data_IF_835260376454
#
_entry.id   IF_835260376454
#
_cell.length_a   1.000
_cell.length_b   1.000
_cell.length_c   1.000
_cell.angle_alpha   90.00
_cell.angle_beta   90.00
_cell.angle_gamma   90.00
#
_symmetry.space_group_name_H-M   'P 1'
#
loop_
_entity.id
_entity.type
_entity.pdbx_description
1 polymer ?
#
# COMPACT_ATOMS: atom_id res chain seq x y z
N UNK A 1 -17.05 23.57 1.72
CA UNK A 1 -16.16 23.33 1.73
C UNK A 1 -15.71 21.92 1.58
N UNK A 2 -15.01 21.72 2.08
CA UNK A 2 -14.48 20.15 2.14
C UNK A 2 -13.35 20.42 2.58
N UNK A 3 -12.97 18.95 3.26
CA UNK A 3 -11.58 18.82 3.88
C UNK A 3 -10.44 18.90 2.93
N UNK A 4 -10.89 18.43 2.08
CA UNK A 4 -9.54 18.35 0.72
C UNK A 4 -9.19 19.32 0.34
N UNK A 5 -9.95 20.40 0.70
CA UNK A 5 -8.76 21.69 0.25
C UNK A 5 -7.57 21.63 0.92
N UNK A 6 -6.38 21.91 0.01
CA UNK A 6 -5.15 21.67 0.69
C UNK A 6 -4.49 20.77 0.43
N UNK A 7 -5.45 19.46 0.37
CA UNK A 7 -4.70 18.05 0.23
C UNK A 7 -4.46 17.84 -0.94
N UNK A 8 -3.54 17.09 -1.25
CA UNK A 8 -3.30 16.60 -2.58
C UNK A 8 -3.07 15.13 -2.15
N UNK A 9 -3.78 14.34 -3.93
CA UNK A 9 -3.50 12.73 -3.83
C UNK A 9 -1.72 12.63 -3.60
N UNK A 10 -0.92 11.40 -3.23
CA UNK A 10 0.11 10.57 -3.17
C UNK A 10 0.65 11.39 -4.12
N UNK A 11 1.89 11.95 -4.31
CA UNK A 11 2.70 12.25 -5.27
C UNK A 11 3.28 11.25 -6.03
N UNK A 12 3.59 11.72 -7.60
CA UNK A 12 4.00 9.86 -7.91
C UNK A 12 5.32 10.20 -8.08
N UNK A 13 6.07 8.85 -8.21
CA UNK A 13 7.63 8.53 -8.17
C UNK A 13 8.44 9.56 -8.57
N UNK A 14 9.35 10.42 -8.40
CA UNK A 14 9.96 11.08 -9.22
C UNK A 14 11.52 10.08 -9.72
N UNK A 15 12.06 10.64 -10.72
CA UNK A 15 13.27 10.38 -11.21
C UNK A 15 14.10 9.47 -10.39
N UNK A 16 14.41 9.41 -9.78
CA UNK A 16 15.41 8.71 -8.40
C UNK A 16 14.63 7.49 -8.09
N UNK A 17 13.42 7.84 -7.23
CA UNK A 17 12.48 7.08 -7.05
C UNK A 17 12.28 6.20 -7.74
N UNK A 18 11.68 6.43 -8.88
CA UNK A 18 11.70 5.29 -10.21
C UNK A 18 12.66 4.41 -10.59
N UNK A 19 13.91 4.86 -10.58
CA UNK A 19 14.97 4.25 -10.61
C UNK A 19 15.27 3.26 -9.47
N UNK A 20 15.05 3.52 -8.25
CA UNK A 20 15.18 2.95 -7.24
C UNK A 20 14.00 1.43 -7.56
N UNK A 21 13.03 1.89 -7.75
CA UNK A 21 11.99 0.66 -8.07
C UNK A 21 11.89 -0.40 -9.13
N UNK A 22 12.73 0.73 -10.22
CA UNK A 22 12.89 -0.23 -10.97
C UNK A 22 13.77 -1.41 -11.21
N UNK A 23 14.84 -1.64 -9.72
CA UNK A 23 15.43 -2.49 -9.56
C UNK A 23 15.14 -3.56 -8.25
N UNK A 24 14.13 -3.46 -8.67
CA UNK A 24 13.61 -4.49 -7.64
C UNK A 24 13.08 -6.07 -8.44
N UNK A 25 13.82 -6.79 -7.85
CA UNK A 25 13.28 -8.11 -8.08
C UNK A 25 11.64 -8.16 -7.82
N UNK A 26 11.46 -9.81 -8.34
CA UNK A 26 9.73 -10.51 -8.39
C UNK A 26 9.97 -10.45 -6.85
N UNK A 27 11.04 -11.12 -6.59
CA UNK A 27 11.24 -12.07 -5.02
C UNK A 27 10.53 -10.40 -3.59
N UNK A 28 11.26 -9.63 -4.41
CA UNK A 28 11.62 -8.45 -3.28
C UNK A 28 10.04 -8.04 -3.36
N UNK A 29 9.23 -7.49 -4.57
CA UNK A 29 7.81 -7.44 -4.99
C UNK A 29 7.20 -8.24 -3.90
N UNK A 30 7.22 -9.84 -4.25
CA UNK A 30 6.22 -10.43 -3.25
C UNK A 30 6.85 -10.29 -2.03
N UNK A 31 7.72 -10.35 -1.14
CA UNK A 31 7.62 -10.01 0.08
C UNK A 31 7.28 -8.56 0.32
N UNK A 32 7.32 -7.38 -0.68
CA UNK A 32 6.42 -6.71 -0.05
C UNK A 32 4.98 -6.66 -0.35
N UNK A 33 4.49 -7.13 -1.01
CA UNK A 33 3.13 -7.81 -0.87
C UNK A 33 2.63 -8.50 0.43
N UNK A 34 3.46 -9.71 0.78
CA UNK A 34 3.35 -10.36 1.84
C UNK A 34 3.25 -9.86 3.08
N UNK A 35 3.98 -8.85 3.61
CA UNK A 35 4.23 -7.91 4.50
C UNK A 35 3.25 -6.68 4.63
N UNK A 36 2.56 -6.49 3.31
CA UNK A 36 1.65 -5.40 3.27
C UNK A 36 0.50 -6.51 3.83
N UNK A 37 0.08 -7.67 3.42
CA UNK A 37 -1.28 -8.26 3.67
C UNK A 37 -1.31 -8.67 5.22
N UNK A 38 0.20 -8.96 5.56
CA UNK A 38 0.12 -9.38 7.25
C UNK A 38 -0.25 -8.27 7.76
N UNK A 39 -0.14 -6.76 7.61
CA UNK A 39 -0.39 -5.81 7.91
C UNK A 39 -2.15 -5.57 8.40
N UNK A 40 -2.71 -6.24 7.41
CA UNK A 40 -4.60 -6.07 7.24
C UNK A 40 -4.77 -6.95 8.02
N UNK A 41 -6.29 -6.91 8.51
CA UNK A 41 -6.90 -7.70 9.21
C UNK A 41 -8.69 -7.28 8.42
N UNK A 42 -9.24 -8.38 9.25
CA UNK A 42 -10.91 -8.16 8.33
C UNK A 42 -11.63 -6.92 9.06
N UNK A 43 -10.78 -5.77 9.38
CA UNK A 43 -11.01 -4.39 9.81
C UNK A 43 -10.64 -3.49 9.14
N UNK A 44 -11.18 -2.61 8.92
CA UNK A 44 -10.48 -1.66 7.74
C UNK A 44 -9.74 -0.92 8.47
N UNK A 45 -8.06 -0.21 7.81
CA UNK A 45 -7.26 0.36 8.49
C UNK A 45 -6.50 1.14 7.54
N UNK A 46 -6.22 1.90 8.16
CA UNK A 46 -5.34 3.27 7.18
C UNK A 46 -4.57 2.89 6.76
N UNK A 47 -4.45 2.97 4.88
CA UNK A 47 -3.42 2.10 3.62
C UNK A 47 -2.00 2.76 4.72
N UNK A 48 -1.92 4.36 4.78
CA UNK A 48 -0.95 5.24 5.18
C UNK A 48 -0.21 4.27 6.67
N UNK A 49 -1.08 3.66 7.49
CA UNK A 49 -0.16 3.30 8.73
C UNK A 49 0.14 1.74 8.33
N UNK A 50 -0.83 0.91 7.29
CA UNK A 50 -0.32 -0.01 6.56
C UNK A 50 1.29 -0.10 6.22
N UNK A 51 0.84 0.77 5.22
CA UNK A 51 2.44 0.95 4.68
C UNK A 51 3.58 1.44 5.50
N UNK A 52 3.17 2.15 6.40
CA UNK A 52 4.52 2.86 7.45
C UNK A 52 4.87 1.19 8.29
N UNK A 53 4.11 0.68 8.61
CA UNK A 53 4.98 -0.31 9.05
C UNK A 53 5.29 -1.69 8.20
N UNK A 54 4.44 -1.28 7.23
CA UNK A 54 5.81 -2.65 6.16
C UNK A 54 7.15 -2.26 5.89
N UNK A 55 7.03 -0.77 5.75
CA UNK A 55 8.43 -0.55 5.72
C UNK A 55 9.58 -0.12 6.63
N UNK A 56 8.63 -0.49 8.09
CA UNK A 56 9.55 -0.82 9.18
C UNK A 56 10.01 -2.07 9.04
N UNK A 57 9.31 -3.20 8.96
CA UNK A 57 9.70 -4.28 9.03
C UNK A 57 10.86 -4.59 7.43
N UNK A 58 10.48 -3.93 6.42
CA UNK A 58 11.43 -4.36 5.56
C UNK A 58 12.56 -3.67 4.90
N UNK A 59 12.60 -2.01 6.20
CA UNK A 59 14.09 -1.90 5.89
C UNK A 59 15.17 -2.23 6.12
N UNK A 60 15.44 -3.45 6.91
CA UNK A 60 16.86 -4.26 6.44
C UNK A 60 17.09 -5.09 5.22
N UNK A 61 16.13 -5.31 4.98
CA UNK A 61 15.60 -6.07 3.16
C UNK A 61 15.65 -5.69 2.27
N UNK A 62 14.65 -4.65 2.58
CA UNK A 62 14.44 -3.42 0.89
C UNK A 62 14.45 -2.42 1.51
N UNK A 63 15.65 -2.08 1.58
CA UNK A 63 15.74 -0.51 2.04
C UNK A 63 15.81 0.48 0.72
N UNK A 64 15.31 1.84 1.05
CA UNK A 64 15.23 3.23 0.40
C UNK A 64 14.29 3.03 -1.04
N UNK A 65 12.91 1.87 -0.65
CA UNK A 65 11.36 2.40 -0.94
C UNK A 65 10.99 3.08 -0.77
N UNK A 66 10.45 4.14 -1.77
CA UNK A 66 9.38 5.32 -1.30
C UNK A 66 8.08 4.81 -0.54
N UNK A 67 7.51 5.41 0.25
CA UNK A 67 6.17 4.85 0.60
C UNK A 67 4.93 5.31 -0.35
N UNK A 68 5.67 5.79 -1.31
CA UNK A 68 4.18 5.95 -2.40
C UNK A 68 4.38 5.13 -3.35
N UNK A 69 5.14 3.96 -3.12
CA UNK A 69 5.50 3.04 -3.91
C UNK A 69 4.63 1.75 -3.01
N UNK A 70 5.07 1.66 -1.96
CA UNK A 70 4.17 0.99 -1.29
C UNK A 70 2.87 0.94 -1.15
N UNK A 71 2.11 2.15 -1.34
CA UNK A 71 0.91 2.72 -1.61
C UNK A 71 0.71 2.18 -3.08
N UNK A 72 1.10 1.92 -4.11
CA UNK A 72 1.10 1.56 -4.97
C UNK A 72 0.90 -0.45 -5.33
N UNK A 73 1.60 -0.70 -4.36
CA UNK A 73 1.31 -1.91 -4.30
C UNK A 73 0.12 -2.42 -3.50
N UNK A 74 0.16 -1.97 -2.60
CA UNK A 74 -1.55 -1.88 -2.02
C UNK A 74 -2.94 -1.36 -3.02
N UNK A 75 -2.78 -0.46 -3.41
CA UNK A 75 -3.72 -0.60 -5.01
C UNK A 75 -3.63 -2.03 -6.05
N UNK A 76 -2.97 -2.10 -6.05
CA UNK A 76 -2.93 -3.35 -6.81
C UNK A 76 -3.32 -4.65 -6.05
N UNK A 77 -2.52 -4.91 -4.65
CA UNK A 77 -3.93 -6.00 -3.89
C UNK A 77 -4.88 -6.09 -4.22
N UNK A 78 -5.79 -4.38 -3.96
CA UNK A 78 -7.12 -3.84 -4.30
C UNK A 78 -7.61 -4.52 -5.34
N UNK A 79 -6.88 -4.26 -6.77
CA UNK A 79 -7.34 -4.76 -7.87
C UNK A 79 -7.18 -6.42 -7.96
N UNK A 80 -6.50 -6.78 -7.79
CA UNK A 80 -6.41 -8.32 -7.23
C UNK A 80 -7.57 -9.13 -6.65
N UNK A 81 -7.89 -8.25 -6.08
CA UNK A 81 -9.04 -8.72 -5.20
C UNK A 81 -8.43 -9.59 -3.86
N UNK A 82 -7.44 -8.97 -3.38
CA UNK A 82 -6.47 -9.67 -2.14
C UNK A 82 -6.97 -8.66 -1.08
N UNK A 83 -7.66 -7.66 -1.34
CA UNK A 83 -8.05 -6.48 -0.34
C UNK A 83 -9.01 -5.80 -0.64
N UNK A 84 -10.11 -5.43 0.18
CA UNK A 84 -10.93 -4.40 -0.07
C UNK A 84 -10.84 -3.03 0.21
N UNK A 85 -11.47 -2.18 -0.21
CA UNK A 85 -11.31 -0.68 0.43
C UNK A 85 -12.00 0.28 0.36
N UNK A 86 -11.67 1.08 1.18
CA UNK A 86 -12.88 2.30 1.25
C UNK A 86 -12.50 3.78 1.06
N UNK A 87 -12.62 5.12 0.57
CA UNK A 87 -11.85 5.68 0.21
C UNK A 87 -10.89 5.77 -0.90
N UNK A 88 -10.78 6.77 -1.14
CA UNK A 88 -9.92 7.13 -1.89
C UNK A 88 -8.47 6.79 -1.88
N UNK A 89 -7.86 5.81 -2.46
CA UNK A 89 -6.56 5.23 -2.56
C UNK A 89 -5.63 5.75 -3.13
N UNK A 90 -5.84 6.95 -3.60
CA UNK A 90 -4.72 7.71 -4.25
C UNK A 90 -4.33 8.73 -3.36
N UNK A 91 -5.32 8.88 -2.21
CA UNK A 91 -4.59 9.37 -1.05
C UNK A 91 -4.13 8.30 0.33
N UNK A 92 -3.62 8.27 0.51
CA UNK A 92 -2.87 6.77 1.71
C UNK A 92 -3.65 7.16 2.75
N UNK A 93 -3.26 8.28 3.01
CA UNK A 93 -3.72 8.99 4.51
C UNK A 93 -5.11 8.81 4.71
N UNK A 94 -6.28 8.37 4.30
CA UNK A 94 -7.58 8.78 3.83
C UNK A 94 -8.54 8.14 3.29
N UNK A 95 -7.42 6.82 2.70
CA UNK A 95 -7.82 5.87 2.52
C UNK A 95 -7.83 4.93 3.56
N UNK A 96 -8.86 3.54 3.47
CA UNK A 96 -8.70 2.38 4.23
C UNK A 96 -8.58 1.01 3.51
N UNK A 97 -8.13 -0.10 3.67
CA UNK A 97 -8.32 -1.44 3.35
C UNK A 97 -8.33 -2.67 4.33
N UNK A 98 -8.79 -3.58 4.03
CA UNK A 98 -9.09 -4.86 4.69
C UNK A 98 -9.05 -6.29 4.21
N UNK A 99 -8.74 -7.12 5.19
CA UNK A 99 -8.69 -8.39 3.84
C UNK A 99 -10.25 -8.67 3.68
N UNK A 100 -10.59 -9.29 2.79
CA UNK A 100 -12.14 -9.33 2.35
C UNK A 100 -12.68 -10.43 3.11
N UNK A 101 -13.85 -10.79 3.23
CA UNK A 101 -14.30 -11.69 4.26
C UNK A 101 -14.71 -13.17 3.13
N UNK A 102 -14.57 -13.98 3.85
CA UNK A 102 -14.35 -15.13 3.07
C UNK A 102 -15.99 -15.42 2.65
N UNK A 103 -16.23 -15.84 1.68
CA UNK A 103 -17.71 -16.20 1.64
C UNK A 103 -17.70 -17.59 1.70
N UNK A 104 -19.33 -17.48 2.17
CA UNK A 104 -19.85 -18.49 2.69
C UNK A 104 -19.88 -20.33 1.59
N UNK A 105 -19.67 -19.76 0.87
CA UNK A 105 -18.94 -21.11 -0.07
C UNK A 105 -18.04 -21.37 -0.59
N UNK A 106 -17.08 -20.40 0.14
CA UNK A 106 -15.45 -21.04 -0.43
C UNK A 106 -15.10 -21.90 0.53
#
# INVERSE_FOLDING_TARGET
>A
MHTADGELPDPPLDVAQSLRVSKLTQGELQEMDRVLLAQASHSFRKVARIVGTAIGELQGKIPDVPDIYYAQRVRHLVELGKLESQGNLRYMRFSEVRLPQASPLS
#
